data_IF_556436483255
#
_entry.id   IF_556436483255
#
_cell.length_a   1.000
_cell.length_b   1.000
_cell.length_c   1.000
_cell.angle_alpha   90.00
_cell.angle_beta   90.00
_cell.angle_gamma   90.00
#
_symmetry.space_group_name_H-M   'P 1'
#
loop_
_entity.id
_entity.type
_entity.pdbx_description
1 polymer ?
#
# COMPACT_ATOMS: atom_id res chain seq x y z
N UNK A 1 2.72 -7.35 25.29
CA UNK A 1 1.60 -7.52 25.56
C UNK A 1 2.28 -8.47 23.42
N UNK A 2 1.80 -9.38 23.58
CA UNK A 2 1.81 -10.25 21.92
C UNK A 2 0.53 -9.78 21.36
N UNK A 3 0.98 -8.01 20.88
CA UNK A 3 0.11 -8.07 19.58
C UNK A 3 0.33 -8.65 18.00
N UNK A 4 -0.71 -9.43 17.35
CA UNK A 4 -0.15 -9.71 16.21
C UNK A 4 0.15 -8.91 15.36
N UNK A 5 1.36 -9.31 14.37
CA UNK A 5 1.93 -8.12 13.46
C UNK A 5 1.23 -7.78 12.39
N UNK A 6 0.82 -6.05 12.84
CA UNK A 6 -0.23 -5.65 12.27
C UNK A 6 -0.07 -5.26 10.25
N UNK A 7 -0.51 -6.24 10.28
CA UNK A 7 -0.33 -6.75 8.57
C UNK A 7 -1.31 -5.82 7.91
N UNK A 8 -0.40 -5.15 6.72
CA UNK A 8 -1.28 -4.49 5.80
C UNK A 8 -1.18 -4.97 4.54
N UNK A 9 -2.34 -5.88 3.79
CA UNK A 9 -2.13 -6.37 2.23
C UNK A 9 -2.15 -5.32 1.45
N UNK A 10 -1.61 -4.87 0.36
CA UNK A 10 -2.01 -4.31 -0.77
C UNK A 10 -1.92 -5.32 -2.05
N UNK A 11 -3.26 -5.37 -2.51
CA UNK A 11 -3.53 -6.13 -3.67
C UNK A 11 -3.73 -5.30 -4.67
N UNK A 12 -2.78 -5.23 -5.96
CA UNK A 12 -2.65 -4.63 -7.33
C UNK A 12 -3.29 -5.63 -7.87
N UNK A 13 -4.07 -5.34 -8.49
CA UNK A 13 -5.37 -6.11 -9.90
C UNK A 13 -4.42 -5.69 -10.95
N UNK A 14 -3.99 -4.57 -11.35
CA UNK A 14 -3.54 -4.16 -12.73
C UNK A 14 -2.50 -3.77 -12.71
N UNK A 15 -0.86 -4.33 -12.50
CA UNK A 15 0.11 -3.73 -12.23
C UNK A 15 0.93 -3.18 -13.50
N UNK A 16 0.58 -4.44 -14.38
CA UNK A 16 0.78 -4.25 -16.19
C UNK A 16 0.04 -2.62 -16.66
N UNK A 17 -0.80 -3.04 -16.29
CA UNK A 17 -1.37 -1.14 -17.27
C UNK A 17 -0.76 -0.17 -15.73
N UNK A 18 -0.69 -0.05 -14.61
CA UNK A 18 0.22 0.55 -14.29
C UNK A 18 1.74 1.03 -14.60
N UNK A 19 2.22 0.48 -14.97
CA UNK A 19 3.26 0.42 -15.33
C UNK A 19 3.31 1.11 -16.74
N UNK A 20 1.99 0.84 -17.60
CA UNK A 20 1.97 1.65 -19.09
C UNK A 20 1.49 2.46 -18.90
N UNK A 21 1.05 3.16 -17.84
CA UNK A 21 -0.05 4.65 -17.43
C UNK A 21 1.71 5.23 -17.39
N UNK A 22 2.37 5.71 -17.57
CA UNK A 22 3.58 6.36 -17.13
C UNK A 22 3.29 6.84 -15.52
N UNK A 23 3.08 6.03 -14.79
CA UNK A 23 2.58 6.75 -13.55
C UNK A 23 3.87 6.22 -12.67
N UNK A 24 4.61 7.23 -12.39
CA UNK A 24 5.91 7.11 -11.41
C UNK A 24 5.92 6.24 -10.14
N UNK A 25 4.93 6.23 -9.57
CA UNK A 25 4.32 6.82 -7.79
C UNK A 25 2.98 6.33 -7.89
N UNK A 26 2.70 4.95 -6.82
CA UNK A 26 1.45 4.59 -6.05
C UNK A 26 0.99 4.84 -4.85
N UNK A 27 0.32 5.77 -4.77
CA UNK A 27 0.14 5.95 -3.31
C UNK A 27 -1.55 4.87 -2.74
N UNK A 28 -1.32 4.32 -1.61
CA UNK A 28 -2.33 3.38 -0.78
C UNK A 28 -3.36 4.77 -0.51
N UNK A 29 -4.42 4.21 -0.05
CA UNK A 29 -5.15 4.94 0.66
C UNK A 29 -4.39 4.72 1.83
N UNK A 30 -5.13 5.90 3.06
CA UNK A 30 -4.84 5.57 4.33
C UNK A 30 -5.01 4.47 4.86
N UNK A 31 -4.70 3.86 6.06
CA UNK A 31 -5.04 2.64 6.36
C UNK A 31 -4.78 2.98 7.92
N UNK A 32 -5.35 2.04 8.99
CA UNK A 32 -5.06 2.16 10.61
C UNK A 32 -4.43 0.93 10.90
N UNK A 33 -3.38 0.94 11.65
CA UNK A 33 -2.32 0.13 11.61
C UNK A 33 -1.44 0.07 13.20
N UNK A 34 -1.56 -0.50 14.27
CA UNK A 34 -0.67 -0.06 15.67
C UNK A 34 -1.06 0.81 15.89
N UNK A 35 -2.52 1.71 15.93
CA UNK A 35 -3.08 2.94 16.91
C UNK A 35 -2.84 3.89 16.01
N UNK A 36 -2.03 3.62 14.59
CA UNK A 36 -1.54 4.97 14.06
C UNK A 36 -2.20 4.62 12.18
N UNK A 37 -2.09 5.88 11.57
CA UNK A 37 -2.81 6.06 10.31
C UNK A 37 -1.67 6.35 9.27
N UNK A 38 -1.42 5.22 8.55
CA UNK A 38 -0.31 5.00 7.49
C UNK A 38 -0.82 4.81 5.86
N UNK A 39 0.07 5.42 5.18
CA UNK A 39 -0.15 5.63 3.68
C UNK A 39 1.31 4.90 3.00
N UNK A 40 1.06 3.81 2.65
CA UNK A 40 2.53 3.08 1.44
C UNK A 40 2.69 3.98 0.21
N UNK A 41 3.91 4.00 -0.37
CA UNK A 41 4.18 4.79 -1.09
C UNK A 41 4.89 3.84 -1.99
N UNK A 42 4.63 3.18 -3.38
CA UNK A 42 5.47 2.60 -3.89
C UNK A 42 6.00 3.05 -5.55
N UNK A 43 6.81 3.16 -5.33
CA UNK A 43 7.71 3.35 -6.80
C UNK A 43 7.61 2.20 -7.73
N UNK A 44 7.08 2.72 -9.07
CA UNK A 44 6.74 1.44 -9.83
C UNK A 44 7.90 1.58 -10.88
#
# INVERSE_FOLDING_TARGET
RKAPPTDYLLKLESFSTLLESGVEKYETKYFKSGGHTWSVFITI
#
